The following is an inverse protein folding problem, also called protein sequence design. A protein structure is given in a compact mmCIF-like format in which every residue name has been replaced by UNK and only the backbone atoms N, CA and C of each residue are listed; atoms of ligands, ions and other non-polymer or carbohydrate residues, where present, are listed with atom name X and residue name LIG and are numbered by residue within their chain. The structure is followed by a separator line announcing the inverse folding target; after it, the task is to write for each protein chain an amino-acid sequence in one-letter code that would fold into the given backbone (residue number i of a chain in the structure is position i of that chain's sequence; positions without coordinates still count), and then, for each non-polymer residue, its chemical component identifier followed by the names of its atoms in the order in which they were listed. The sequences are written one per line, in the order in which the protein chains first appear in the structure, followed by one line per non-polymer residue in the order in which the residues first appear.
data_IF_438335970515
#
_entry.id   IF_438335970515
#
_cell.length_a   1.000
_cell.length_b   1.000
_cell.length_c   1.000
_cell.angle_alpha   90.00
_cell.angle_beta   90.00
_cell.angle_gamma   90.00
#
_symmetry.space_group_name_H-M   'P 1'
#
loop_
_entity.id
_entity.type
_entity.pdbx_description
1 polymer ?
#
# COMPACT_ATOMS: atom_id res chain seq x y z
N UNK A 1 53.33 45.89 9.15
CA UNK A 1 53.97 44.65 9.60
C UNK A 1 52.70 43.83 10.59
N UNK A 2 51.95 42.66 9.90
CA UNK A 2 51.07 42.49 10.83
C UNK A 2 51.70 41.43 11.58
N UNK A 3 51.11 41.10 12.85
CA UNK A 3 51.23 40.37 14.51
C UNK A 3 50.17 39.51 14.35
N UNK A 4 50.29 38.34 13.43
CA UNK A 4 49.61 37.12 13.63
C UNK A 4 50.12 36.26 13.27
N UNK A 5 51.32 35.63 13.38
CA UNK A 5 52.18 34.68 13.60
C UNK A 5 52.64 33.99 14.18
N UNK A 6 51.44 33.79 15.24
CA UNK A 6 52.38 33.12 16.75
C UNK A 6 51.08 31.91 16.98
N UNK A 7 51.68 30.89 17.04
CA UNK A 7 51.34 29.35 17.75
C UNK A 7 50.28 28.64 17.02
N UNK A 8 50.46 28.01 16.28
CA UNK A 8 50.10 26.21 15.59
C UNK A 8 51.36 25.03 15.65
N UNK A 9 51.76 25.39 17.39
CA UNK A 9 52.83 24.23 17.77
C UNK A 9 52.06 23.85 18.82
N UNK A 10 52.01 22.39 18.80
CA UNK A 10 51.87 21.22 19.59
C UNK A 10 50.06 21.35 19.77
N UNK A 11 49.64 19.95 19.31
CA UNK A 11 49.11 18.83 19.96
C UNK A 11 49.23 17.41 19.00
N UNK A 12 50.23 17.19 18.98
CA UNK A 12 50.34 16.03 18.29
C UNK A 12 51.47 14.95 19.15
N UNK A 13 50.24 14.36 19.92
CA UNK A 13 50.98 13.70 21.21
C UNK A 13 50.33 12.17 21.72
N UNK A 14 49.67 11.84 20.90
CA UNK A 14 49.18 10.25 21.47
C UNK A 14 50.11 9.17 20.18
N UNK A 15 50.63 8.31 20.86
CA UNK A 15 51.14 7.27 20.22
C UNK A 15 50.16 6.10 19.50
N UNK A 16 50.52 5.93 18.23
CA UNK A 16 49.66 5.19 17.69
C UNK A 16 48.74 4.12 17.91
N UNK A 17 49.74 3.71 18.78
CA UNK A 17 49.01 2.00 19.67
C UNK A 17 47.80 2.50 20.59
N UNK A 18 47.40 3.67 21.33
CA UNK A 18 46.58 3.96 21.90
C UNK A 18 45.34 4.72 21.06
N UNK A 19 45.70 5.17 20.37
CA UNK A 19 44.05 5.55 19.33
C UNK A 19 43.69 4.20 18.44
N UNK A 20 44.67 3.17 18.12
CA UNK A 20 44.00 1.99 17.85
C UNK A 20 43.03 1.51 18.89
N UNK A 21 43.46 1.15 19.79
CA UNK A 21 42.83 0.85 21.24
C UNK A 21 41.38 1.48 21.36
N UNK A 22 41.20 2.46 21.64
CA UNK A 22 40.57 3.81 21.63
C UNK A 22 38.98 3.55 20.77
N UNK A 23 39.63 3.65 19.53
CA UNK A 23 39.01 3.29 17.93
C UNK A 23 38.24 2.46 18.25
N UNK A 24 39.22 1.22 18.85
CA UNK A 24 38.50 -0.17 18.46
C UNK A 24 37.27 0.08 20.05
N UNK A 25 37.92 0.32 20.99
CA UNK A 25 36.95 0.52 22.09
C UNK A 25 35.52 1.19 21.60
N UNK A 26 34.95 2.59 21.15
CA UNK A 26 34.52 3.25 20.76
C UNK A 26 33.39 2.20 20.02
N UNK A 27 34.41 1.61 18.96
CA UNK A 27 33.27 0.69 18.28
C UNK A 27 32.66 -0.15 18.68
N UNK A 28 33.32 -1.33 19.53
CA UNK A 28 32.65 -1.56 20.42
C UNK A 28 31.24 -1.08 21.18
N UNK A 29 31.13 0.26 21.64
CA UNK A 29 30.42 0.69 22.11
C UNK A 29 29.31 1.00 21.72
N UNK A 30 29.45 1.67 20.21
CA UNK A 30 28.53 1.86 19.28
C UNK A 30 28.00 0.82 18.95
N UNK A 31 28.45 -0.22 18.64
CA UNK A 31 27.59 -1.68 18.28
C UNK A 31 26.45 -1.69 19.21
N UNK A 32 27.16 -1.70 20.27
CA UNK A 32 26.33 -2.51 21.79
C UNK A 32 24.93 -1.06 22.05
N UNK A 33 25.46 0.44 21.33
CA UNK A 33 24.31 0.92 21.32
C UNK A 33 23.21 0.84 20.71
N UNK A 34 23.96 0.30 19.45
CA UNK A 34 22.98 0.31 17.90
C UNK A 34 21.83 -1.21 18.49
N UNK A 35 22.56 -2.68 19.04
CA UNK A 35 22.22 -3.69 18.96
C UNK A 35 21.44 -3.30 20.64
N UNK A 36 21.34 -2.34 21.63
CA UNK A 36 20.34 -2.27 22.82
C UNK A 36 19.40 -1.44 21.57
N UNK A 37 19.61 -0.29 20.92
CA UNK A 37 18.12 0.15 20.36
C UNK A 37 17.14 -0.86 19.39
N UNK A 38 18.18 -1.54 18.97
CA UNK A 38 16.80 -2.75 17.99
C UNK A 38 16.16 -3.20 18.63
N UNK A 39 16.83 -3.74 19.98
CA UNK A 39 16.38 -5.16 20.71
C UNK A 39 14.66 -4.20 21.62
N UNK A 40 15.28 -2.81 21.82
CA UNK A 40 14.30 -1.87 22.28
C UNK A 40 13.07 -1.43 21.67
N UNK A 41 13.36 -1.16 20.07
CA UNK A 41 12.58 -0.95 19.02
C UNK A 41 11.23 -2.46 18.48
N UNK A 42 12.24 -3.71 18.63
CA UNK A 42 11.23 -5.07 18.50
C UNK A 42 10.53 -5.19 19.99
N UNK A 43 11.06 -4.87 21.42
CA UNK A 43 10.42 -4.95 22.31
C UNK A 43 8.79 -4.45 22.10
N UNK A 44 9.14 -2.79 22.27
CA UNK A 44 7.98 -1.91 21.52
C UNK A 44 6.78 -2.17 20.57
N UNK A 45 7.34 -3.09 19.76
CA UNK A 45 6.51 -3.10 18.48
C UNK A 45 5.54 -4.82 19.03
N UNK A 46 6.28 -5.55 19.52
CA UNK A 46 6.21 -7.12 20.42
C UNK A 46 4.91 -6.40 21.12
N UNK A 47 4.92 -5.17 22.16
CA UNK A 47 4.13 -4.48 23.48
C UNK A 47 2.62 -4.11 23.06
N UNK A 48 3.03 -3.35 21.53
CA UNK A 48 1.52 -3.09 20.87
C UNK A 48 1.01 -3.73 20.15
N UNK A 49 1.68 -4.55 19.71
CA UNK A 49 0.91 -5.67 19.16
C UNK A 49 0.16 -6.42 20.64
N UNK A 50 0.72 -6.57 21.57
CA UNK A 50 -0.25 -7.31 22.74
C UNK A 50 -1.87 -6.73 22.66
N UNK A 51 -1.27 -5.19 22.95
CA UNK A 51 -2.73 -4.31 23.58
C UNK A 51 -3.74 -4.47 22.73
N UNK A 52 -3.92 -4.87 20.88
CA UNK A 52 -4.08 -5.14 20.31
C UNK A 52 -5.51 -5.83 19.93
N UNK A 53 -5.13 -7.09 21.91
CA UNK A 53 -5.98 -8.63 21.25
C UNK A 53 -7.16 -8.48 22.25
N UNK A 54 -7.24 -7.24 22.90
CA UNK A 54 -8.55 -7.13 23.90
C UNK A 54 -9.72 -6.62 23.73
N UNK A 55 -9.57 -5.78 22.47
CA UNK A 55 -11.04 -5.41 22.51
C UNK A 55 -11.24 -5.24 20.56
N UNK A 56 -11.28 -6.66 20.15
CA UNK A 56 -11.78 -6.53 18.57
C UNK A 56 -13.96 -6.45 19.30
N UNK A 57 -14.04 -5.70 18.08
CA UNK A 57 -15.79 -5.78 18.34
C UNK A 57 -16.36 -7.12 18.11
N UNK A 58 -17.27 -7.37 18.36
CA UNK A 58 -17.93 -8.83 17.56
C UNK A 58 -17.87 -8.94 16.19
N UNK A 59 -17.20 -8.70 15.63
CA UNK A 59 -17.55 -8.44 14.05
C UNK A 59 -18.58 -8.99 13.25
N UNK A 60 -19.33 -8.21 12.78
CA UNK A 60 -20.49 -8.71 12.08
C UNK A 60 -20.08 -9.63 11.32
N UNK A 61 -20.32 -11.21 11.20
CA UNK A 61 -19.85 -11.32 9.67
C UNK A 61 -20.64 -11.37 8.50
N UNK A 62 -19.07 -11.49 7.83
CA UNK A 62 -18.99 -10.86 6.42
C UNK A 62 -18.73 -11.79 5.38
N UNK A 63 -18.38 -11.24 4.16
CA UNK A 63 -17.90 -12.26 3.19
C UNK A 63 -17.03 -11.46 2.07
N UNK A 64 -16.33 -11.92 1.63
CA UNK A 64 -15.53 -11.22 0.37
C UNK A 64 -16.66 -11.16 -1.14
N UNK A 65 -17.16 -10.02 -1.37
CA UNK A 65 -18.20 -9.88 -3.09
C UNK A 65 -16.77 -9.60 -3.79
N UNK A 66 -17.17 -10.57 -5.26
CA UNK A 66 -16.77 -9.91 -6.40
C UNK A 66 -17.50 -9.65 -7.39
N UNK A 67 -17.23 -8.37 -7.80
CA UNK A 67 -18.37 -8.30 -9.22
C UNK A 67 -17.73 -7.79 -10.38
N UNK A 68 -18.08 -7.19 -11.55
CA UNK A 68 -17.51 -6.72 -12.58
C UNK A 68 -17.72 -5.27 -12.41
N UNK A 69 -16.46 -4.79 -12.81
CA UNK A 69 -16.27 -2.86 -12.45
C UNK A 69 -16.62 -2.63 -14.13
N UNK A 70 -16.92 -1.39 -14.00
CA UNK A 70 -16.80 -0.38 -15.29
C UNK A 70 -15.33 -0.29 -15.84
N UNK A 71 -15.18 -0.66 -17.23
CA UNK A 71 -13.66 -0.52 -17.71
C UNK A 71 -14.35 0.54 -19.22
N UNK A 72 -13.59 1.56 -19.53
CA UNK A 72 -13.80 1.97 -20.47
C UNK A 72 -13.32 1.92 -21.66
N UNK A 73 -12.60 1.01 -22.27
CA UNK A 73 -12.28 0.13 -23.45
C UNK A 73 -12.58 -1.26 -23.62
N UNK A 74 -13.53 -1.64 -22.38
CA UNK A 74 -13.96 -3.02 -22.38
C UNK A 74 -13.09 -4.10 -21.69
N UNK A 75 -11.54 -3.77 -21.59
CA UNK A 75 -10.98 -4.44 -20.52
C UNK A 75 -11.91 -5.35 -19.36
N UNK A 76 -11.80 -6.33 -18.99
CA UNK A 76 -12.10 -7.18 -17.62
C UNK A 76 -12.06 -6.74 -16.48
N UNK A 77 -12.81 -5.57 -16.00
CA UNK A 77 -12.33 -5.69 -14.34
C UNK A 77 -13.18 -5.90 -13.26
N UNK A 78 -12.32 -6.45 -12.06
CA UNK A 78 -13.08 -6.74 -11.29
C UNK A 78 -13.34 -6.22 -9.62
N UNK A 79 -13.95 -5.98 -9.28
CA UNK A 79 -13.80 -5.54 -8.02
C UNK A 79 -13.73 -6.49 -6.55
N UNK A 80 -13.54 -6.21 -5.79
CA UNK A 80 -13.32 -7.19 -4.92
C UNK A 80 -13.67 -6.23 -3.41
N UNK A 81 -14.60 -6.05 -2.93
CA UNK A 81 -14.76 -5.74 -1.32
C UNK A 81 -16.16 -6.39 0.03
N UNK A 82 -15.65 -6.28 0.91
CA UNK A 82 -16.46 -6.79 1.94
C UNK A 82 -17.99 -6.60 1.92
N UNK A 83 -18.90 -7.62 2.03
CA UNK A 83 -20.19 -7.20 1.98
C UNK A 83 -20.74 -8.18 3.75
N UNK A 84 -21.78 -7.74 4.07
CA UNK A 84 -22.39 -8.61 5.68
C UNK A 84 -22.80 -10.01 4.92
N UNK A 85 -23.37 -10.83 5.53
CA UNK A 85 -23.53 -12.53 4.91
C UNK A 85 -25.22 -12.81 4.66
N UNK A 86 -25.33 -11.61 5.06
CA UNK A 86 -27.26 -11.84 5.17
C UNK A 86 -27.82 -10.73 3.75
N UNK A 87 -26.60 -9.39 3.28
CA UNK A 87 -26.52 -9.21 2.34
C UNK A 87 -27.00 -9.91 0.88
N UNK A 88 -28.24 -9.85 -0.15
CA UNK A 88 -28.64 -10.56 -1.14
C UNK A 88 -27.73 -9.86 -2.13
N UNK A 89 -27.05 -11.07 -3.09
CA UNK A 89 -25.82 -10.54 -3.78
C UNK A 89 -26.78 -10.28 -4.85
N UNK A 90 -27.72 -10.59 -5.16
CA UNK A 90 -29.14 -9.75 -6.03
C UNK A 90 -29.75 -8.35 -6.34
N UNK A 91 -29.36 -7.73 -4.58
CA UNK A 91 -29.57 -6.68 -4.43
C UNK A 91 -29.09 -5.23 -5.15
N UNK A 92 -28.83 -5.14 -6.55
CA UNK A 92 -27.86 -3.82 -7.02
C UNK A 92 -27.90 -2.73 -5.65
N UNK A 93 -29.02 -2.44 -5.77
CA UNK A 93 -28.89 -0.91 -4.58
C UNK A 93 -28.26 -1.06 -3.28
N UNK A 94 -28.62 -2.42 -2.82
CA UNK A 94 -27.82 -2.70 -1.19
C UNK A 94 -25.98 -2.76 -1.77
N UNK A 95 -25.80 -3.61 -2.34
CA UNK A 95 -24.45 -4.12 -3.01
C UNK A 95 -23.70 -2.48 -3.56
N UNK A 96 -24.31 -1.53 -3.95
CA UNK A 96 -23.68 0.05 -3.96
C UNK A 96 -23.70 0.60 -2.97
N UNK A 97 -24.33 0.43 -1.76
CA UNK A 97 -24.29 1.49 -0.49
C UNK A 97 -22.94 0.78 -0.07
N UNK A 98 -22.55 -0.86 -0.57
CA UNK A 98 -21.53 -1.16 0.79
C UNK A 98 -20.11 -0.69 -0.48
N UNK A 99 -20.04 -0.74 -1.43
CA UNK A 99 -18.94 -0.57 -2.41
C UNK A 99 -18.01 0.40 -1.61
N UNK A 100 -17.05 0.43 -0.85
CA UNK A 100 -16.43 1.90 -0.66
C UNK A 100 -15.75 2.50 -1.95
N UNK A 101 -15.59 3.96 -1.87
CA UNK A 101 -15.03 4.53 -2.48
C UNK A 101 -13.70 4.77 -2.29
N UNK A 102 -13.36 4.12 -1.71
CA UNK A 102 -11.67 4.21 -1.79
C UNK A 102 -11.20 2.50 -2.00
N UNK A 103 -9.93 2.16 -2.71
CA UNK A 103 -9.54 0.93 -3.57
C UNK A 103 -7.72 0.90 -3.84
N UNK A 104 -7.80 -0.21 -4.18
CA UNK A 104 -6.45 -0.15 -4.58
C UNK A 104 -6.14 -1.30 -6.39
N UNK A 105 -6.30 -0.19 -7.60
CA UNK A 105 -6.20 -0.64 -9.00
C UNK A 105 -5.04 -1.88 -8.73
N UNK A 106 -4.95 -3.09 -8.90
CA UNK A 106 -4.09 -4.23 -9.57
C UNK A 106 -3.96 -4.39 -10.92
N UNK A 107 -2.92 -3.76 -11.97
CA UNK A 107 -2.73 -4.50 -13.03
C UNK A 107 -2.51 -6.07 -13.54
N UNK A 108 -3.33 -7.09 -14.26
CA UNK A 108 -3.22 -8.02 -14.46
C UNK A 108 -2.42 -8.32 -15.68
N UNK A 109 -1.15 -7.81 -16.01
CA UNK A 109 -0.44 -7.61 -16.77
C UNK A 109 0.13 -8.96 -18.01
N UNK A 110 -0.31 -9.63 -16.94
CA UNK A 110 0.53 -11.37 -17.76
C UNK A 110 0.15 -11.31 -18.92
N UNK A 111 1.05 -12.26 -20.23
CA UNK A 111 -0.14 -12.24 -21.47
C UNK A 111 -1.04 -13.67 -21.18
N UNK A 112 -1.26 -14.06 -19.71
CA UNK A 112 -1.87 -15.28 -19.85
C UNK A 112 -3.21 -14.65 -19.10
N UNK A 113 -3.41 -13.25 -18.92
CA UNK A 113 -4.48 -13.04 -17.88
C UNK A 113 -5.69 -13.10 -19.08
N UNK A 114 -6.97 -13.50 -17.94
CA UNK A 114 -7.98 -13.76 -18.60
C UNK A 114 -9.14 -13.32 -17.72
N UNK A 115 -10.03 -13.06 -17.72
CA UNK A 115 -11.24 -12.18 -16.65
C UNK A 115 -11.81 -13.32 -15.55
N UNK A 116 -11.62 -14.63 -15.75
CA UNK A 116 -11.92 -15.55 -14.20
C UNK A 116 -10.61 -15.63 -13.35
N UNK A 117 -9.54 -15.83 -14.33
CA UNK A 117 -8.23 -15.68 -13.63
C UNK A 117 -8.27 -14.06 -12.69
N UNK A 118 -8.36 -13.06 -13.03
CA UNK A 118 -8.35 -11.74 -12.46
C UNK A 118 -9.66 -11.50 -11.21
N UNK A 119 -10.83 -12.34 -11.79
CA UNK A 119 -11.88 -12.71 -10.69
C UNK A 119 -11.49 -13.03 -9.41
N UNK A 120 -10.93 -14.09 -9.55
CA UNK A 120 -10.11 -14.89 -8.89
C UNK A 120 -9.10 -13.94 -8.02
N UNK A 121 -7.86 -13.75 -8.63
CA UNK A 121 -7.28 -12.81 -8.16
C UNK A 121 -7.41 -11.28 -7.14
N UNK A 122 -8.59 -10.73 -7.29
CA UNK A 122 -9.51 -9.55 -6.77
C UNK A 122 -9.84 -10.62 -5.05
N UNK A 123 -10.43 -11.34 -5.36
CA UNK A 123 -11.34 -12.62 -4.09
C UNK A 123 -9.58 -12.83 -3.53
N UNK A 124 -8.84 -13.53 -3.74
CA UNK A 124 -7.28 -13.62 -3.04
C UNK A 124 -6.75 -12.29 -2.54
N UNK A 125 -6.25 -11.51 -2.98
CA UNK A 125 -5.71 -10.51 -2.86
C UNK A 125 -6.71 -9.74 -1.68
N UNK A 126 -7.90 -9.35 -1.75
CA UNK A 126 -8.45 -8.95 -1.00
C UNK A 126 -8.44 -10.00 0.21
N UNK A 127 -8.49 -11.02 0.20
CA UNK A 127 -8.57 -11.89 1.36
C UNK A 127 -7.60 -12.03 2.59
N UNK A 128 -6.15 -11.88 1.21
CA UNK A 128 -4.69 -12.24 1.69
C UNK A 128 -4.29 -10.40 2.59
N UNK A 129 -4.93 -9.71 2.29
CA UNK A 129 -4.82 -8.53 2.23
C UNK A 129 -5.47 -7.62 3.78
N UNK A 130 -6.90 -8.76 3.61
CA UNK A 130 -7.64 -8.20 5.38
C UNK A 130 -6.94 -7.78 5.83
N UNK A 131 -6.15 -8.64 6.66
CA UNK A 131 -6.00 -8.31 8.16
C UNK A 131 -5.27 -7.33 8.13
N UNK A 132 -4.09 -6.75 6.77
CA UNK A 132 -3.45 -5.75 7.14
C UNK A 132 -3.54 -4.49 6.51
N UNK A 133 -5.38 -4.89 6.11
CA UNK A 133 -5.76 -3.26 5.81
C UNK A 133 -6.66 -3.23 7.19
N UNK A 134 -7.72 -3.57 8.06
CA UNK A 134 -8.18 -3.49 9.17
C UNK A 134 -6.91 -2.94 9.77
N UNK A 135 -6.19 -2.84 9.95
CA UNK A 135 -4.97 -1.80 11.05
C UNK A 135 -4.83 -0.39 10.37
N UNK A 136 -5.11 -0.34 8.84
CA UNK A 136 -4.98 0.40 8.55
C UNK A 136 -6.13 1.43 8.77
N UNK A 137 -6.20 2.75 9.16
CA UNK A 137 -7.32 3.81 9.32
C UNK A 137 -8.21 4.40 8.38
N UNK A 138 -7.81 3.71 6.98
CA UNK A 138 -8.00 4.19 6.07
C UNK A 138 -9.81 4.03 5.28
N UNK A 139 -10.39 3.01 6.55
CA UNK A 139 -11.33 1.82 5.98
C UNK A 139 -11.74 0.75 5.75
N UNK A 140 -12.77 -0.28 5.19
CA UNK A 140 -12.77 -1.23 4.24
C UNK A 140 -12.73 -0.64 2.86
N UNK A 141 -10.91 -0.97 2.65
CA UNK A 141 -10.87 -1.06 1.27
C UNK A 141 -11.48 -2.11 0.38
N UNK A 142 -11.70 -1.01 -1.19
CA UNK A 142 -12.45 -2.10 -2.31
C UNK A 142 -10.67 -2.41 -3.18
N UNK A 143 -10.39 -3.55 -3.77
CA UNK A 143 -9.49 -4.20 -4.80
C UNK A 143 -10.03 -4.64 -6.25
N UNK A 144 -9.84 -3.17 -6.84
CA UNK A 144 -9.88 -3.79 -8.61
C UNK A 144 -9.07 -4.39 -9.20
N UNK A 145 -8.86 -5.62 -9.60
CA UNK A 145 -8.34 -5.80 -10.63
C UNK A 145 -8.88 -5.86 -12.29
N UNK A 146 -7.86 -4.95 -12.94
CA UNK A 146 -8.16 -4.99 -14.15
C UNK A 146 -6.67 -6.14 -15.10
N UNK A 147 -7.91 -6.90 -16.17
CA UNK A 147 -7.30 -8.09 -17.44
C UNK A 147 -6.94 -7.17 -18.15
N UNK A 148 -5.50 -6.97 -17.93
CA UNK A 148 -4.64 -6.46 -19.32
C UNK A 148 -3.13 -7.15 -19.82
N UNK A 149 -3.71 -8.13 -20.58
CA UNK A 149 -3.06 -9.04 -21.03
C UNK A 149 -1.76 -8.42 -21.93
N UNK A 150 -0.63 -8.31 -21.04
CA UNK A 150 0.83 -8.33 -22.59
C UNK A 150 1.68 -8.69 -22.69
N UNK A 151 2.59 -8.50 -23.67
CA UNK A 151 3.16 -9.74 -23.97
C UNK A 151 4.54 -9.95 -23.38
N UNK A 152 4.73 -10.76 -23.45
CA UNK A 152 6.44 -11.18 -22.31
C UNK A 152 7.81 -10.33 -22.69
N UNK A 153 7.80 -10.05 -23.69
CA UNK A 153 8.14 -9.26 -24.54
C UNK A 153 8.43 -7.90 -24.21
N UNK A 154 7.59 -7.22 -23.98
CA UNK A 154 6.89 -6.21 -23.16
C UNK A 154 7.99 -5.70 -21.95
N UNK A 155 9.00 -4.32 -21.99
CA UNK A 155 10.03 -4.01 -20.87
C UNK A 155 8.71 -3.77 -19.93
N UNK A 156 9.37 -3.73 -18.73
CA UNK A 156 8.56 -3.18 -17.06
C UNK A 156 7.99 -1.63 -17.43
N UNK A 157 9.07 -0.63 -18.07
CA UNK A 157 8.75 0.78 -18.51
C UNK A 157 7.57 0.80 -19.67
N UNK A 158 7.11 -0.26 -20.83
CA UNK A 158 6.23 0.03 -21.38
C UNK A 158 5.14 -0.67 -20.82
N UNK A 159 4.83 -1.63 -19.98
CA UNK A 159 4.13 -1.91 -18.72
C UNK A 159 3.15 -0.95 -17.86
N UNK A 160 4.31 -0.65 -17.46
CA UNK A 160 3.86 1.03 -16.43
C UNK A 160 3.37 1.74 -17.63
N UNK A 161 3.81 2.25 -18.84
CA UNK A 161 2.60 3.06 -19.66
C UNK A 161 1.62 2.21 -19.62
N UNK A 162 1.70 1.51 -20.10
CA UNK A 162 0.15 0.83 -21.05
C UNK A 162 -0.50 0.85 -19.89
N UNK A 163 -0.33 0.54 -18.39
CA UNK A 163 -1.31 0.69 -16.91
C UNK A 163 -1.58 2.30 -16.70
N UNK A 164 -0.65 2.86 -16.61
CA UNK A 164 -0.96 4.62 -16.69
C UNK A 164 -1.67 4.87 -18.14
N UNK A 165 -1.94 4.73 -18.98
CA UNK A 165 -2.90 4.77 -20.13
C UNK A 165 -3.95 4.52 -19.99
N UNK A 166 -4.23 3.29 -19.28
CA UNK A 166 -5.30 2.38 -19.51
C UNK A 166 -6.18 3.78 -18.31
N UNK A 167 -5.45 3.66 -16.56
CA UNK A 167 -5.87 4.28 -15.47
C UNK A 167 -6.28 5.46 -16.09
N UNK A 168 -5.58 6.30 -17.07
CA UNK A 168 -5.84 7.78 -17.26
C UNK A 168 -7.32 7.59 -17.89
N UNK A 169 -7.40 6.66 -18.94
CA UNK A 169 -9.07 6.72 -19.44
C UNK A 169 -9.98 5.82 -18.57
N UNK A 170 -9.92 5.09 -17.97
CA UNK A 170 -10.43 4.68 -16.59
C UNK A 170 -11.51 6.01 -15.87
N UNK A 171 -10.52 7.12 -15.64
CA UNK A 171 -10.73 8.42 -14.77
C UNK A 171 -11.67 8.82 -15.72
N UNK A 172 -11.06 9.25 -16.59
CA UNK A 172 -12.08 9.70 -17.98
C UNK A 172 -13.49 9.62 -18.08
N UNK A 173 -13.60 7.97 -18.66
CA UNK A 173 -14.81 7.62 -18.49
C UNK A 173 -15.72 7.18 -17.10
N UNK A 174 -14.88 7.28 -15.77
CA UNK A 174 -15.94 7.08 -14.84
C UNK A 174 -16.45 8.14 -14.71
N UNK A 175 -16.12 9.47 -14.91
CA UNK A 175 -16.51 11.15 -14.73
C UNK A 175 -17.90 11.08 -15.83
N UNK A 176 -17.83 10.16 -16.23
CA UNK A 176 -19.16 10.40 -17.16
C UNK A 176 -20.07 9.10 -17.08
N UNK A 177 -19.95 8.41 -16.17
CA UNK A 177 -21.01 7.64 -15.46
C UNK A 177 -22.69 8.12 -15.43
N UNK A 178 -23.54 8.34 -15.73
CA UNK A 178 -25.00 9.27 -15.82
C UNK A 178 -25.89 9.05 -14.21
N UNK A 179 -25.90 8.05 -13.69
CA UNK A 179 -25.54 8.35 -12.37
C UNK A 179 -24.86 8.11 -11.62
N UNK A 180 -25.14 9.78 -10.90
CA UNK A 180 -23.95 10.00 -9.72
C UNK A 180 -23.76 9.05 -8.93
N UNK A 181 -25.27 8.18 -8.10
CA UNK A 181 -24.99 7.15 -7.49
C UNK A 181 -23.79 5.68 -7.83
N UNK A 182 -23.61 5.89 -8.74
CA UNK A 182 -23.02 4.16 -9.46
C UNK A 182 -21.64 5.25 -9.61
N UNK A 183 -21.60 6.64 -10.01
CA UNK A 183 -20.23 6.48 -10.36
C UNK A 183 -20.35 7.09 -9.21
N UNK A 184 -20.27 7.61 -7.70
CA UNK A 184 -19.85 7.88 -6.88
C UNK A 184 -19.56 6.53 -6.09
N UNK A 185 -19.79 5.42 -6.11
CA UNK A 185 -19.49 4.11 -6.06
C UNK A 185 -18.45 3.43 -6.35
N UNK A 186 -18.19 3.50 -7.41
CA UNK A 186 -17.06 3.10 -8.01
C UNK A 186 -15.65 3.69 -7.81
N UNK A 187 -14.38 3.07 -7.59
CA UNK A 187 -13.45 3.67 -6.79
C UNK A 187 -12.80 4.59 -7.52
N UNK A 188 -12.57 6.20 -7.79
CA UNK A 188 -12.07 6.57 -8.59
C UNK A 188 -10.91 6.60 -7.75
N UNK A 189 -10.03 6.16 -8.82
CA UNK A 189 -8.28 6.60 -8.08
C UNK A 189 -8.00 7.94 -8.28
N UNK A 190 -8.62 8.87 -7.24
CA UNK A 190 -7.96 9.85 -6.70
C UNK A 190 -6.74 9.61 -6.73
N UNK A 191 -5.07 10.32 -7.01
CA UNK A 191 -4.07 10.07 -7.52
C UNK A 191 -4.17 10.20 -5.81
N UNK A 192 -3.72 9.17 -4.84
CA UNK A 192 -2.97 8.97 -3.36
C UNK A 192 -2.80 10.53 -3.10
N UNK A 193 -1.65 10.67 -3.54
CA UNK A 193 -1.02 12.25 -3.37
C UNK A 193 -2.43 13.60 -3.85
N UNK A 194 -3.91 13.46 -3.78
CA UNK A 194 -4.59 14.96 -3.20
C UNK A 194 -4.40 14.94 -2.08
N UNK A 195 -3.96 16.43 -1.86
CA UNK A 195 -3.73 17.00 -0.72
C UNK A 195 -5.16 17.17 0.38
N UNK A 196 -6.36 16.96 -0.33
CA UNK A 196 -7.16 17.30 -0.36
C UNK A 196 -8.29 16.19 0.29
N UNK A 197 -7.89 15.13 0.34
CA UNK A 197 -8.44 13.84 0.92
C UNK A 197 -7.66 13.22 1.99
N UNK A 198 -6.34 13.93 2.11
CA UNK A 198 -5.12 13.23 3.40
C UNK A 198 -5.01 13.64 4.23
N UNK A 199 -6.60 13.71 4.94
CA UNK A 199 -6.61 14.31 6.36
C UNK A 199 -6.92 13.44 6.99
#
# INVERSE_FOLDING_TARGET
MCRHCFDNKHRDGAPPSMRAKEVARRKIEETARLEKLKADEIAEEEEAMKDHRFMTPTRSPSKTFVEAAPSHDGAPTFAAYQIHDDTPESDAAALRALRTSFGFVVYDTTETARPARSARLAHALFDHTRMNRDTIRYGADCIEVVTLPLLNSFSMDRRIEACMRHQDAEYQSRLRIADKAEAASWFLAERIMDPRLAR
#
